data_IF_169406642787
#
_entry.id   IF_169406642787
#
_cell.length_a   1.000
_cell.length_b   1.000
_cell.length_c   1.000
_cell.angle_alpha   90.00
_cell.angle_beta   90.00
_cell.angle_gamma   90.00
#
_symmetry.space_group_name_H-M   'P 1'
#
loop_
_entity.id
_entity.type
_entity.pdbx_description
1 polymer ?
#
# COMPACT_ATOMS: atom_id res chain seq x y z
N UNK A 1 -11.88 -15.04 -3.08
CA UNK A 1 -12.03 -15.75 -2.18
C UNK A 1 -11.41 -15.54 -1.11
N UNK A 2 -12.05 -15.64 0.19
CA UNK A 2 -11.49 -15.20 1.72
C UNK A 2 -10.05 -16.37 1.87
N UNK A 3 -9.17 -15.77 2.31
CA UNK A 3 -7.78 -16.95 2.21
C UNK A 3 -7.45 -16.41 3.64
N UNK A 4 -6.93 -17.80 4.37
CA UNK A 4 -6.29 -17.73 5.56
C UNK A 4 -5.00 -16.88 5.84
N UNK A 5 -4.38 -16.22 6.78
CA UNK A 5 -3.63 -15.49 6.95
C UNK A 5 -2.18 -16.73 6.35
N UNK A 6 -0.88 -16.59 6.40
CA UNK A 6 0.13 -17.69 6.14
C UNK A 6 0.21 -17.67 7.47
N UNK A 7 0.67 -19.53 7.56
CA UNK A 7 1.12 -20.01 8.97
C UNK A 7 2.17 -18.94 9.73
N UNK A 8 2.78 -18.37 9.26
CA UNK A 8 4.06 -17.15 9.98
C UNK A 8 3.29 -15.48 10.17
N UNK A 9 2.04 -15.60 10.39
CA UNK A 9 1.75 -15.04 10.18
C UNK A 9 1.16 -15.02 11.80
N UNK A 10 1.56 -14.40 13.23
CA UNK A 10 1.22 -14.89 14.07
C UNK A 10 -0.10 -13.75 14.47
N UNK A 11 -0.63 -12.62 14.48
CA UNK A 11 -1.72 -11.68 14.58
C UNK A 11 -1.20 -10.39 13.77
N UNK A 12 -2.82 -10.38 13.12
CA UNK A 12 -3.65 -9.27 12.32
C UNK A 12 -4.44 -8.62 13.15
N UNK A 13 -4.18 -7.11 12.86
CA UNK A 13 -5.30 -6.39 13.87
C UNK A 13 -5.27 -5.02 12.24
N UNK A 14 -6.93 -5.31 12.20
CA UNK A 14 -7.91 -4.67 11.29
C UNK A 14 -9.15 -4.25 11.49
N UNK A 15 -9.20 -2.85 11.83
CA UNK A 15 -10.52 -2.38 12.04
C UNK A 15 -11.41 -1.34 11.47
N UNK A 16 -11.89 -2.33 10.08
CA UNK A 16 -13.28 -1.56 9.33
C UNK A 16 -14.32 -0.96 10.26
N UNK A 17 -14.51 0.38 10.14
CA UNK A 17 -15.23 1.36 10.77
C UNK A 17 -16.37 1.60 9.96
N UNK A 18 -17.66 1.91 10.33
CA UNK A 18 -18.73 2.10 9.75
C UNK A 18 -18.43 3.42 9.37
N UNK A 19 -18.60 4.03 8.41
CA UNK A 19 -18.25 5.72 8.26
C UNK A 19 -20.04 6.48 8.33
N UNK A 20 -20.24 7.24 9.54
CA UNK A 20 -21.69 7.53 10.38
C UNK A 20 -22.76 8.08 9.19
N UNK A 21 -23.73 7.48 9.56
CA UNK A 21 -24.84 7.47 8.41
C UNK A 21 -25.08 7.47 6.87
N UNK A 22 -23.95 6.42 6.82
CA UNK A 22 -23.72 6.08 5.36
C UNK A 22 -23.39 4.32 5.16
N UNK A 23 -23.89 3.53 4.35
CA UNK A 23 -23.83 2.18 4.18
C UNK A 23 -22.09 1.29 4.18
N UNK A 24 -21.30 2.98 3.84
CA UNK A 24 -19.31 2.47 3.83
C UNK A 24 -18.71 2.58 4.92
N UNK A 25 -17.80 1.70 4.83
CA UNK A 25 -16.55 1.52 5.58
C UNK A 25 -15.42 1.82 5.65
N UNK A 26 -14.65 2.22 6.63
CA UNK A 26 -13.18 2.55 6.34
C UNK A 26 -12.65 2.25 7.01
N UNK A 27 -10.66 1.57 6.40
CA UNK A 27 -10.22 0.94 6.97
C UNK A 27 -8.56 2.11 6.75
N UNK A 28 -8.21 2.65 7.88
CA UNK A 28 -6.82 3.27 8.08
C UNK A 28 -5.83 2.54 7.97
N UNK A 29 -5.50 1.44 8.52
CA UNK A 29 -4.67 1.15 8.97
C UNK A 29 -5.29 -1.00 8.75
N UNK A 30 -4.08 -2.03 8.29
CA UNK A 30 -4.13 -3.20 8.93
C UNK A 30 -2.70 -3.29 9.21
N UNK A 31 -2.70 -4.13 10.26
CA UNK A 31 -0.99 -4.64 10.90
C UNK A 31 -1.16 -6.30 11.00
N UNK A 32 0.06 -6.89 10.53
CA UNK A 32 -0.05 -8.12 10.84
C UNK A 32 1.41 -8.58 11.29
N UNK A 33 1.68 -8.97 12.45
CA UNK A 33 2.62 -9.68 13.74
C UNK A 33 3.21 -11.01 12.40
N UNK A 34 4.74 -11.05 12.86
CA UNK A 34 4.80 -12.31 12.31
C UNK A 34 5.37 -13.08 13.67
N UNK A 35 5.48 -14.29 13.42
CA UNK A 35 5.87 -15.38 14.16
C UNK A 35 7.53 -15.67 13.78
N UNK A 36 8.24 -14.28 14.45
CA UNK A 36 10.02 -14.68 14.47
C UNK A 36 9.87 -13.08 15.65
N UNK A 37 11.43 -13.13 15.76
CA UNK A 37 12.15 -12.47 17.01
C UNK A 37 12.52 -10.62 16.82
N UNK A 38 12.10 -11.10 15.56
CA UNK A 38 12.68 -9.57 14.82
C UNK A 38 11.50 -8.11 15.14
N UNK A 39 12.41 -6.92 15.35
CA UNK A 39 11.65 -5.90 15.27
C UNK A 39 11.42 -4.40 14.50
N UNK A 40 11.84 -4.84 13.37
CA UNK A 40 11.85 -3.89 11.99
C UNK A 40 10.39 -4.25 11.55
N UNK A 41 9.90 -2.37 11.11
CA UNK A 41 8.38 -2.49 10.79
C UNK A 41 8.57 -2.52 9.07
N UNK A 42 7.39 -3.07 8.29
CA UNK A 42 7.47 -2.30 7.27
C UNK A 42 6.37 -2.09 6.61
N UNK A 43 5.91 -0.35 6.24
CA UNK A 43 5.23 0.00 5.82
C UNK A 43 4.85 -0.11 4.18
N UNK A 44 3.34 -0.59 4.18
CA UNK A 44 2.81 -0.80 2.98
C UNK A 44 2.33 0.04 2.17
N UNK A 45 2.53 1.24 1.16
CA UNK A 45 1.42 2.07 1.24
C UNK A 45 0.31 1.56 0.08
N UNK A 46 -0.30 0.94 -0.32
CA UNK A 46 -1.34 1.00 -1.55
C UNK A 46 -2.33 1.73 -1.66
N UNK A 47 -3.09 1.06 -3.19
CA UNK A 47 -4.08 2.05 -3.89
C UNK A 47 -5.17 2.27 -2.63
N UNK A 48 -5.63 0.94 -2.59
CA UNK A 48 -7.14 1.08 -2.03
C UNK A 48 -6.93 -0.02 -1.17
N UNK A 49 -7.97 0.01 0.15
CA UNK A 49 -7.65 -0.96 0.62
C UNK A 49 -8.46 -2.89 -0.11
N UNK A 50 -7.59 -3.32 0.99
CA UNK A 50 -8.30 -5.01 0.21
C UNK A 50 -8.94 -5.68 0.90
N UNK A 51 -9.70 -6.42 0.95
CA UNK A 51 -11.21 -7.70 1.56
C UNK A 51 -10.10 -8.27 2.82
N UNK A 52 -9.15 -7.98 3.60
CA UNK A 52 -8.61 -8.83 4.37
C UNK A 52 -9.40 -7.56 5.95
N UNK A 53 -9.70 -8.36 6.61
CA UNK A 53 -10.15 -7.96 8.27
C UNK A 53 -8.68 -8.66 9.14
N UNK A 54 -9.26 -8.51 10.41
CA UNK A 54 -8.45 -9.49 11.41
C UNK A 54 -8.19 -10.71 11.17
N UNK A 55 -9.48 -11.60 11.22
CA UNK A 55 -9.80 -13.19 10.75
C UNK A 55 -9.45 -13.59 9.35
N UNK A 56 -9.90 -12.57 8.67
CA UNK A 56 -9.82 -13.28 7.02
C UNK A 56 -8.49 -12.70 6.43
N UNK A 57 -7.50 -13.48 5.77
CA UNK A 57 -6.74 -12.61 5.01
C UNK A 57 -7.44 -12.43 3.26
N UNK A 58 -6.34 -12.02 2.15
CA UNK A 58 -6.59 -12.10 1.32
C UNK A 58 -5.41 -12.04 0.47
N UNK A 59 -5.15 -12.43 -1.12
CA UNK A 59 -4.36 -12.22 -1.93
C UNK A 59 -3.00 -11.13 -1.51
N UNK A 60 -3.67 -9.38 -1.61
CA UNK A 60 -2.88 -9.26 -1.61
C UNK A 60 -2.12 -8.82 -0.29
N UNK A 61 -2.84 -9.33 0.75
CA UNK A 61 -1.89 -9.07 1.95
C UNK A 61 -1.13 -10.15 2.30
N UNK A 62 -1.32 -11.36 2.06
CA UNK A 62 -0.42 -12.63 1.60
C UNK A 62 0.95 -12.52 0.60
N UNK A 63 0.35 -11.61 -0.59
CA UNK A 63 1.73 -10.93 -0.74
C UNK A 63 2.58 -10.36 -0.04
N UNK A 64 2.24 -9.13 0.13
CA UNK A 64 3.05 -8.30 1.45
C UNK A 64 3.47 -8.98 2.38
N UNK A 65 3.08 -9.55 3.07
CA UNK A 65 3.26 -10.93 3.96
C UNK A 65 4.80 -11.36 3.51
N UNK A 66 4.37 -11.81 2.84
CA UNK A 66 5.51 -12.90 1.80
C UNK A 66 6.67 -12.46 1.47
N UNK A 67 6.73 -10.61 0.85
CA UNK A 67 8.02 -10.05 0.56
C UNK A 67 8.30 -9.62 1.71
N UNK A 68 7.99 -9.69 2.69
CA UNK A 68 8.15 -9.11 4.16
C UNK A 68 8.88 -10.11 4.60
N UNK A 69 8.61 -11.08 4.65
CA UNK A 69 8.99 -12.32 5.44
C UNK A 69 10.17 -13.39 5.06
N UNK A 70 9.61 -12.96 3.57
CA UNK A 70 10.84 -14.28 3.17
C UNK A 70 11.43 -13.64 1.85
N UNK A 71 11.00 -12.35 0.85
CA UNK A 71 11.96 -11.95 0.19
C UNK A 71 12.75 -11.06 1.03
N UNK A 72 12.06 -10.37 1.57
CA UNK A 72 12.81 -9.27 2.68
C UNK A 72 13.86 -9.81 3.78
N UNK A 73 13.82 -11.26 4.20
CA UNK A 73 14.04 -11.56 5.34
C UNK A 73 15.95 -11.31 5.80
N UNK A 74 16.35 -10.48 5.42
CA UNK A 74 18.09 -9.90 5.12
C UNK A 74 17.39 -8.33 6.12
N UNK A 75 16.35 -8.18 6.01
CA UNK A 75 15.98 -6.75 6.85
C UNK A 75 15.31 -7.02 8.15
N UNK A 76 15.35 -8.16 8.63
CA UNK A 76 14.67 -8.30 10.19
C UNK A 76 13.48 -8.09 10.47
N UNK A 77 12.47 -8.27 9.75
CA UNK A 77 11.08 -7.69 9.45
C UNK A 77 10.29 -8.51 10.74
N UNK A 78 9.88 -7.87 11.56
CA UNK A 78 8.64 -8.61 12.73
C UNK A 78 7.70 -8.25 12.35
N UNK A 79 6.99 -7.26 11.63
CA UNK A 79 5.44 -6.79 11.48
C UNK A 79 5.59 -5.57 9.99
N UNK A 80 4.36 -5.99 9.44
CA UNK A 80 4.04 -4.96 8.60
C UNK A 80 2.70 -4.20 8.73
N UNK A 81 2.79 -2.82 8.23
CA UNK A 81 1.60 -2.38 8.83
C UNK A 81 1.09 -2.01 7.02
N UNK A 82 -0.05 -1.97 6.51
CA UNK A 82 -0.77 -1.80 5.27
C UNK A 82 -1.65 -0.28 5.56
N UNK A 83 -1.63 0.59 4.44
CA UNK A 83 -2.22 1.67 4.51
C UNK A 83 -2.40 2.18 3.37
N UNK A 84 -3.37 2.86 2.58
CA UNK A 84 -4.14 3.16 1.64
C UNK A 84 -4.35 4.84 1.35
N UNK A 85 -3.81 5.21 -0.21
CA UNK A 85 -3.94 6.29 -0.81
C UNK A 85 -5.19 6.71 -0.17
N UNK A 86 -6.53 5.94 -0.32
CA UNK A 86 -7.95 6.11 0.18
C UNK A 86 -8.54 5.11 1.07
N UNK A 87 -8.86 5.19 2.16
CA UNK A 87 -9.21 4.71 3.20
C UNK A 87 -10.57 3.52 2.93
N UNK A 88 -11.36 4.17 2.04
CA UNK A 88 -12.72 3.55 1.82
C UNK A 88 -12.76 1.90 1.36
N UNK A 89 -13.16 1.18 2.23
CA UNK A 89 -12.57 0.22 2.21
C UNK A 89 -13.64 -1.06 0.73
N UNK A 90 -13.06 -0.73 -0.37
CA UNK A 90 -14.04 -1.54 -1.51
C UNK A 90 -12.65 -1.34 -2.17
N UNK A 91 -11.79 -2.41 -2.40
CA UNK A 91 -10.44 -2.71 -3.35
C UNK A 91 -10.63 -2.58 -4.92
N UNK A 92 -12.38 -2.34 -5.49
CA UNK A 92 -12.60 -2.35 -7.04
C UNK A 92 -13.04 -0.52 -7.03
N UNK A 93 -11.71 -0.28 -7.83
CA UNK A 93 -12.29 1.16 -8.29
C UNK A 93 -13.01 1.96 -9.32
N UNK A 94 -14.00 1.17 -9.49
CA UNK A 94 -15.07 1.69 -10.31
C UNK A 94 -15.63 2.20 -9.01
N UNK A 95 -16.27 1.24 -7.95
CA UNK A 95 -16.75 1.19 -6.65
C UNK A 95 -16.60 1.93 -5.81
N UNK A 96 -14.99 2.43 -5.92
CA UNK A 96 -14.37 3.57 -5.25
C UNK A 96 -14.79 4.92 -5.66
N UNK A 97 -15.01 4.85 -6.75
CA UNK A 97 -15.43 6.28 -7.56
C UNK A 97 -17.03 6.44 -7.07
N UNK A 98 -17.92 5.66 -7.14
CA UNK A 98 -18.57 5.92 -7.03
C UNK A 98 -18.93 6.42 -4.76
N UNK A 99 -18.40 5.42 -4.24
CA UNK A 99 -18.43 5.85 -3.07
C UNK A 99 -17.75 7.39 -2.66
N UNK A 100 -17.06 7.99 -3.50
CA UNK A 100 -16.63 8.98 -3.88
C UNK A 100 -17.53 10.10 -4.03
N UNK A 101 -18.56 9.87 -5.04
CA UNK A 101 -19.08 11.05 -5.84
C UNK A 101 -20.46 11.00 -5.03
N UNK A 102 -20.71 9.93 -3.88
CA UNK A 102 -21.71 9.84 -2.60
C UNK A 102 -21.46 10.62 -1.85
N UNK A 103 -19.93 10.62 -1.49
CA UNK A 103 -19.98 11.07 0.08
C UNK A 103 -19.23 12.58 -0.38
N UNK A 104 -18.85 12.84 -1.49
CA UNK A 104 -18.40 14.36 -1.54
C UNK A 104 -20.03 15.16 -2.04
N UNK A 105 -20.32 14.65 -2.44
CA UNK A 105 -21.72 15.08 -2.69
C UNK A 105 -23.08 15.54 -1.51
N UNK A 106 -22.96 14.66 -0.75
CA UNK A 106 -24.43 14.07 0.18
C UNK A 106 -22.99 14.50 1.83
N UNK A 107 -22.62 13.99 1.67
CA UNK A 107 -21.26 14.25 3.19
C UNK A 107 -19.96 14.59 3.39
N UNK A 108 -20.12 15.86 2.61
CA UNK A 108 -19.10 16.50 2.21
C UNK A 108 -17.78 16.30 3.67
N UNK A 109 -18.68 16.94 4.67
CA UNK A 109 -17.84 17.08 6.10
C UNK A 109 -17.42 15.62 6.34
N UNK A 110 -17.65 14.46 6.04
CA UNK A 110 -17.87 13.37 6.38
C UNK A 110 -16.60 12.48 5.81
N UNK A 111 -16.83 12.99 4.52
CA UNK A 111 -15.62 12.72 3.18
C UNK A 111 -14.13 13.14 3.91
N UNK A 112 -14.66 14.94 3.99
CA UNK A 112 -13.20 15.44 4.32
C UNK A 112 -12.48 14.76 5.77
N UNK A 113 -12.99 14.59 6.86
CA UNK A 113 -12.88 14.41 7.79
C UNK A 113 -11.84 12.40 7.84
N UNK A 114 -12.55 12.36 7.22
CA UNK A 114 -12.23 10.77 7.04
C UNK A 114 -11.33 10.08 5.86
N UNK A 115 -10.89 11.45 4.75
CA UNK A 115 -9.71 11.68 4.14
C UNK A 115 -8.33 12.09 5.12
N UNK A 116 -8.72 13.54 5.90
CA UNK A 116 -7.52 14.05 7.10
C UNK A 116 -7.17 13.00 7.88
N UNK A 117 -8.07 12.27 8.60
CA UNK A 117 -7.86 11.18 9.30
C UNK A 117 -6.92 9.88 8.61
N UNK A 118 -6.73 9.81 7.55
CA UNK A 118 -6.16 9.02 6.55
C UNK A 118 -5.31 9.40 6.32
N UNK A 119 -4.84 10.79 6.08
CA UNK A 119 -3.56 11.24 5.62
C UNK A 119 -2.86 11.16 6.93
N UNK A 120 -3.31 11.66 8.20
CA UNK A 120 -2.34 11.88 9.33
C UNK A 120 -2.02 10.04 9.74
N UNK A 121 -3.11 9.08 9.69
CA UNK A 121 -2.76 7.60 9.68
C UNK A 121 -1.63 7.41 8.35
N UNK A 122 -1.17 7.62 7.78
CA UNK A 122 -0.31 7.52 7.41
C UNK A 122 0.77 8.04 7.09
N UNK A 123 1.28 9.63 7.94
CA UNK A 123 2.12 9.79 8.40
C UNK A 123 2.65 9.40 9.32
N UNK A 124 1.67 9.10 10.20
CA UNK A 124 1.85 8.57 11.63
C UNK A 124 2.91 6.91 11.15
N UNK A 125 2.18 6.00 10.78
CA UNK A 125 2.67 4.83 9.78
C UNK A 125 4.13 5.03 9.33
N UNK A 126 4.19 6.40 8.44
CA UNK A 126 5.53 6.51 8.03
C UNK A 126 6.70 6.81 9.15
N UNK A 127 6.52 7.36 10.28
CA UNK A 127 7.23 7.74 10.93
C UNK A 127 7.57 6.63 12.15
N UNK A 128 6.52 5.56 12.07
CA UNK A 128 6.57 4.08 12.81
C UNK A 128 7.12 3.35 12.44
N UNK A 129 7.72 3.63 10.83
CA UNK A 129 8.38 2.19 10.16
C UNK A 129 9.67 2.48 9.68
N UNK A 130 10.37 1.19 9.99
CA UNK A 130 12.39 1.22 9.23
C UNK A 130 12.16 1.11 8.04
N UNK A 131 11.23 0.92 7.39
CA UNK A 131 11.05 0.75 5.79
C UNK A 131 9.52 0.65 4.93
N UNK A 132 9.89 1.20 3.84
CA UNK A 132 8.58 1.64 3.38
C UNK A 132 8.67 1.11 1.96
N UNK A 133 7.37 0.62 1.39
CA UNK A 133 7.35 -0.28 0.15
C UNK A 133 6.40 0.57 -0.76
N UNK A 134 6.24 1.36 -1.29
CA UNK A 134 4.96 2.05 -2.44
C UNK A 134 4.56 1.15 -3.13
N UNK A 135 3.47 0.77 -3.15
CA UNK A 135 2.68 -0.04 -4.34
C UNK A 135 1.32 0.88 -4.71
N UNK A 136 1.52 2.32 -4.32
CA UNK A 136 0.20 3.14 -5.05
C UNK A 136 -0.31 3.12 -6.18
N UNK A 137 0.29 2.18 -7.14
CA UNK A 137 -0.55 2.25 -8.54
C UNK A 137 -0.52 3.72 -9.31
N UNK A 138 -0.70 3.12 -10.99
CA UNK A 138 -1.21 4.25 -11.71
C UNK A 138 -2.84 4.91 -10.93
N UNK A 139 -3.27 5.79 -11.00
CA UNK A 139 -4.41 6.71 -11.12
C UNK A 139 -4.87 5.50 -11.80
N UNK A 140 -6.01 4.92 -10.98
CA UNK A 140 -7.47 4.20 -11.72
C UNK A 140 -8.05 4.93 -12.95
N UNK A 141 -8.29 4.22 -14.05
CA UNK A 141 -8.96 4.57 -15.40
C UNK A 141 -10.17 5.52 -14.68
N UNK A 142 -10.68 4.75 -13.88
CA UNK A 142 -12.51 5.13 -13.06
C UNK A 142 -12.56 6.19 -12.48
N UNK A 143 -10.90 6.52 -11.99
CA UNK A 143 -11.26 7.57 -10.58
C UNK A 143 -11.25 9.18 -12.01
N UNK A 144 -12.35 9.81 -11.87
CA UNK A 144 -12.58 11.31 -12.57
C UNK A 144 -11.81 12.19 -11.96
N UNK A 145 -11.87 12.62 -10.86
CA UNK A 145 -10.89 13.48 -10.38
C UNK A 145 -9.33 13.04 -10.08
N UNK A 146 -8.36 12.84 -11.22
CA UNK A 146 -7.24 12.63 -11.04
C UNK A 146 -6.38 13.55 -10.82
N UNK A 147 -6.92 15.28 -10.93
CA UNK A 147 -5.79 16.03 -10.27
C UNK A 147 -5.60 15.65 -8.32
N UNK A 148 -7.03 15.79 -7.47
CA UNK A 148 -7.20 15.24 -6.62
C UNK A 148 -5.63 13.63 -5.85
N UNK A 149 -6.21 13.11 -6.70
CA UNK A 149 -5.49 11.85 -6.47
C UNK A 149 -4.06 12.01 -6.39
N UNK A 150 -3.55 12.75 -7.48
CA UNK A 150 -2.05 13.03 -8.11
C UNK A 150 -1.36 13.49 -6.28
N UNK A 151 -2.24 14.76 -6.22
CA UNK A 151 -2.19 15.72 -4.84
C UNK A 151 -2.02 15.03 -3.67
N UNK A 152 -2.88 13.74 -3.21
CA UNK A 152 -2.72 13.18 -1.92
C UNK A 152 -1.15 12.43 -2.26
N UNK A 153 -1.27 11.48 -3.36
CA UNK A 153 0.52 10.65 -3.30
C UNK A 153 1.62 11.50 -3.51
N UNK A 154 1.20 12.93 -3.72
CA UNK A 154 2.38 14.21 -3.83
C UNK A 154 2.55 14.34 -2.62
N UNK A 155 1.64 14.37 -1.56
CA UNK A 155 1.66 14.91 -0.25
C UNK A 155 2.41 13.53 0.52
N UNK A 156 2.13 12.85 0.33
CA UNK A 156 2.90 11.34 0.57
C UNK A 156 3.92 11.49 0.65
N UNK A 157 4.72 11.41 -0.84
CA UNK A 157 5.72 11.33 -1.28
C UNK A 157 6.59 12.49 -0.95
N UNK A 158 6.03 13.94 -0.40
CA UNK A 158 6.88 15.19 0.02
C UNK A 158 7.31 14.79 1.67
N UNK A 159 5.97 13.93 2.41
CA UNK A 159 6.85 13.50 3.70
C UNK A 159 7.83 12.20 3.47
N UNK A 160 7.90 11.53 3.01
CA UNK A 160 8.67 10.59 2.74
C UNK A 160 9.49 11.00 2.35
N UNK A 161 10.04 11.99 1.75
CA UNK A 161 10.61 12.57 0.99
C UNK A 161 11.85 13.44 2.58
N UNK A 162 11.08 13.63 3.42
CA UNK A 162 11.92 14.26 4.66
C UNK A 162 11.96 13.45 5.50
N UNK A 163 11.15 12.33 5.53
CA UNK A 163 11.47 11.50 6.71
C UNK A 163 12.20 10.47 6.60
N UNK A 164 12.07 9.74 5.44
CA UNK A 164 12.73 8.39 4.89
C UNK A 164 13.60 8.46 3.56
N UNK A 165 15.27 8.07 4.12
CA UNK A 165 16.14 7.91 3.45
C UNK A 165 15.79 7.28 2.16
N UNK A 166 15.44 5.95 2.04
CA UNK A 166 15.15 5.41 0.49
C UNK A 166 13.47 4.52 0.70
N UNK A 167 12.77 4.28 -0.26
CA UNK A 167 11.47 3.44 -0.57
C UNK A 167 12.14 2.09 -1.45
N UNK A 168 11.14 1.01 -1.22
CA UNK A 168 11.43 0.15 -1.96
C UNK A 168 10.11 0.31 -3.00
N UNK A 169 10.90 -0.29 -3.88
CA UNK A 169 9.73 -0.31 -5.69
C UNK A 169 9.46 -1.81 -6.06
N UNK A 170 8.51 -2.03 -6.57
CA UNK A 170 8.23 -3.63 -7.24
C UNK A 170 8.40 -2.94 -8.25
N UNK A 171 9.46 -3.94 -9.45
CA UNK A 171 10.05 -3.99 -10.29
C UNK A 171 9.86 -5.32 -10.92
N UNK A 172 9.79 -5.39 -12.73
CA UNK A 172 9.21 -6.39 -13.74
C UNK A 172 10.30 -6.10 -15.00
N UNK A 173 10.68 -7.57 -15.51
CA UNK A 173 11.62 -7.74 -16.20
C UNK A 173 10.94 -7.68 -17.23
N UNK A 174 9.45 -7.85 -17.40
CA UNK A 174 8.96 -7.86 -18.79
C UNK A 174 7.42 -6.51 -18.95
N UNK A 175 8.13 -6.23 -18.04
CA UNK A 175 6.71 -4.53 -18.27
C UNK A 175 7.96 -3.15 -17.90
N UNK A 176 9.28 -3.11 -18.79
CA UNK A 176 9.79 -2.14 -19.38
C UNK A 176 8.68 -0.61 -19.17
N UNK A 177 8.44 -0.80 -20.37
CA UNK A 177 7.63 0.41 -20.85
C UNK A 177 6.38 0.66 -19.86
N UNK A 178 5.94 0.10 -18.66
CA UNK A 178 5.07 0.51 -17.67
C UNK A 178 6.17 1.30 -16.39
N UNK A 179 7.11 1.52 -16.35
CA UNK A 179 8.53 1.87 -15.14
C UNK A 179 8.38 3.50 -15.77
N UNK A 180 8.03 4.04 -14.80
CA UNK A 180 7.89 5.01 -14.28
C UNK A 180 8.00 6.64 -15.44
N UNK A 181 6.68 6.62 -15.45
CA UNK A 181 7.05 8.02 -16.38
C UNK A 181 6.61 9.33 -15.58
N UNK A 182 5.85 9.12 -14.25
CA UNK A 182 5.57 10.26 -13.18
C UNK A 182 5.21 9.65 -11.99
N UNK A 183 6.02 10.19 -11.21
CA UNK A 183 5.55 10.39 -9.21
C UNK A 183 4.45 9.36 -8.79
N UNK A 184 4.40 8.09 -9.51
CA UNK A 184 3.59 7.12 -9.19
C UNK A 184 4.43 5.83 -8.80
N UNK A 185 4.17 4.24 -7.86
CA UNK A 185 4.48 3.90 -7.94
C UNK A 185 3.90 2.40 -8.44
N UNK A 186 4.01 1.06 -8.46
CA UNK A 186 3.76 -0.07 -8.86
C UNK A 186 2.53 -0.66 -8.21
N UNK A 187 1.74 -1.22 -8.69
CA UNK A 187 0.41 -2.12 -7.87
C UNK A 187 1.36 -3.25 -7.75
N UNK A 188 1.17 -3.85 -6.28
CA UNK A 188 1.70 -5.64 -6.37
C UNK A 188 0.42 -6.51 -6.87
N UNK A 189 -0.40 -5.85 -7.79
CA UNK A 189 -1.80 -6.78 -7.34
C UNK A 189 -1.09 -8.22 -8.88
N UNK A 190 -1.62 -9.14 -8.49
CA UNK A 190 -1.76 -10.90 -9.95
C UNK A 190 -1.99 -10.58 -10.88
N UNK A 191 -2.92 -9.50 -11.48
CA UNK A 191 -3.65 -9.11 -12.54
C UNK A 191 -2.10 -8.61 -13.55
N UNK A 192 -1.25 -8.04 -12.93
CA UNK A 192 0.26 -7.02 -13.58
C UNK A 192 0.88 -7.89 -12.68
N UNK A 193 0.65 -8.09 -11.55
CA UNK A 193 2.15 -8.90 -10.90
C UNK A 193 2.48 -10.11 -11.31
N UNK A 194 2.20 -10.91 -12.25
CA UNK A 194 3.41 -12.28 -12.88
C UNK A 194 4.06 -11.82 -13.25
N UNK A 195 4.72 -10.64 -13.96
CA UNK A 195 5.58 -9.97 -14.48
C UNK A 195 6.60 -8.83 -12.97
N UNK A 196 5.69 -8.55 -11.84
CA UNK A 196 6.49 -8.12 -10.62
C UNK A 196 7.54 -9.40 -10.16
N UNK A 197 8.36 -9.36 -10.24
CA UNK A 197 9.72 -10.54 -9.94
C UNK A 197 10.67 -9.96 -9.24
N UNK A 198 11.02 -8.15 -8.76
CA UNK A 198 12.04 -7.77 -8.16
C UNK A 198 11.24 -6.73 -7.11
N UNK A 199 12.22 -6.35 -6.11
CA UNK A 199 12.18 -5.43 -6.06
C UNK A 199 13.66 -4.43 -5.69
N UNK A 200 13.44 -3.10 -5.51
CA UNK A 200 14.46 -2.58 -5.75
C UNK A 200 14.29 -0.89 -4.62
N UNK A 201 15.10 -0.45 -4.38
CA UNK A 201 15.23 0.90 -3.49
C UNK A 201 15.43 1.88 -4.35
N UNK A 202 14.79 3.15 -3.94
CA UNK A 202 14.90 4.29 -4.70
C UNK A 202 14.78 5.69 -3.84
N UNK A 203 15.46 6.69 -4.28
CA UNK A 203 15.27 7.77 -3.76
C UNK A 203 13.89 8.16 -3.38
N UNK A 204 12.96 9.72 -3.13
CA UNK A 204 12.19 10.71 -3.14
C UNK A 204 12.92 11.91 -3.64
N UNK A 205 13.00 12.55 -4.37
CA UNK A 205 14.29 13.79 -5.12
C UNK A 205 12.54 14.74 -5.73
N UNK A 206 12.35 15.67 -5.15
CA UNK A 206 11.46 16.73 -5.29
C UNK A 206 9.68 16.00 -5.84
N UNK A 207 9.40 14.94 -5.01
CA UNK A 207 8.28 14.28 -5.01
C UNK A 207 8.81 12.94 -6.48
N UNK A 208 9.46 12.71 -7.25
CA UNK A 208 10.06 11.72 -8.09
C UNK A 208 10.96 10.83 -7.32
N UNK A 209 10.31 9.56 -7.97
CA UNK A 209 11.02 8.46 -7.81
C UNK A 209 13.21 8.22 -8.38
N UNK A 210 13.63 7.85 -7.81
CA UNK A 210 15.18 8.06 -8.41
C UNK A 210 15.69 7.17 -8.33
N UNK A 211 15.99 6.09 -8.76
CA UNK A 211 17.09 5.22 -8.76
C UNK A 211 18.52 5.09 -7.97
N UNK A 212 18.46 4.79 -7.17
CA UNK A 212 19.74 4.20 -6.28
C UNK A 212 20.96 3.74 -7.25
N UNK A 213 21.79 4.64 -7.88
CA UNK A 213 22.61 3.68 -8.76
C UNK A 213 23.65 2.59 -8.48
N UNK A 214 23.71 1.37 -9.00
CA UNK A 214 24.12 0.38 -8.24
C UNK A 214 23.15 -0.25 -7.00
N UNK A 215 22.05 0.27 -6.94
CA UNK A 215 21.56 -0.53 -5.35
C UNK A 215 20.98 -1.44 -6.05
N UNK A 216 21.43 -2.97 -4.89
CA UNK A 216 20.95 -4.37 -5.35
C UNK A 216 19.56 -4.11 -5.67
N UNK A 217 19.20 -5.38 -6.15
CA UNK A 217 17.89 -6.16 -6.60
C UNK A 217 17.63 -7.10 -6.21
N UNK A 218 16.40 -7.11 -5.75
CA UNK A 218 15.70 -7.98 -4.94
C UNK A 218 15.11 -8.70 -5.54
N UNK A 219 14.91 -10.60 -5.78
CA UNK A 219 14.10 -11.07 -6.21
C UNK A 219 12.85 -11.04 -5.21
N UNK A 220 11.45 -11.37 -5.79
CA UNK A 220 10.85 -11.43 -4.97
C UNK A 220 10.02 -12.84 -5.71
N UNK A 221 9.08 -13.73 -4.26
CA UNK A 221 8.78 -15.04 -5.09
C UNK A 221 7.61 -15.41 -4.50
N UNK A 222 7.12 -14.73 -4.53
CA UNK A 222 5.43 -14.36 -3.83
C UNK A 222 4.41 -15.17 -5.29
N UNK A 223 5.16 -15.19 -6.06
CA UNK A 223 4.67 -15.32 -7.72
C UNK A 223 4.86 -16.88 -7.94
N UNK A 224 6.12 -17.72 -7.20
CA UNK A 224 6.08 -18.82 -7.15
C UNK A 224 5.01 -19.55 -6.33
N UNK A 225 3.85 -20.83 -7.19
CA UNK A 225 3.61 -21.30 -6.66
C UNK A 225 4.19 -22.56 -5.46
N UNK A 226 3.79 -22.38 -4.25
CA UNK A 226 4.10 -23.32 -3.61
C UNK A 226 3.65 -24.90 -4.04
#
# INVERSE_FOLDING_TARGET
MSKKYPSYVKAAICDPQEVPNTPYKVRYSLTAEFDNSFKNKLLFILMNPSHATDLISDETINICSHIAFNDLNKFEIGSITIVNVHPYYEPKSFKLQAILDDLKTNHPSIYENTMKENMKTILQEIDNSNYVFLSTGLVPKEIVDKGSYRELVRSIHNYLEEKVGSVFLCKGDRNKKYFGSVQLSYHINPLGGQYVNKAKRFFIRNTKLVEIPNGPEIALTHFLKA
#
